data_IF_679811081607
#
_entry.id   IF_679811081607
#
_cell.length_a   1.000
_cell.length_b   1.000
_cell.length_c   1.000
_cell.angle_alpha   90.00
_cell.angle_beta   90.00
_cell.angle_gamma   90.00
#
_symmetry.space_group_name_H-M   'P 1'
#
loop_
_entity.id
_entity.type
_entity.pdbx_description
1 polymer ?
#
# COMPACT_ATOMS: atom_id res chain seq x y z
N UNK A 1 12.09 -3.27 1.19
CA UNK A 1 11.00 -4.52 1.99
C UNK A 1 11.42 -5.54 2.40
N UNK A 2 11.22 -6.73 0.78
CA UNK A 2 11.15 -7.71 1.07
C UNK A 2 12.69 -8.54 1.61
N UNK A 3 13.46 -7.94 1.15
CA UNK A 3 14.82 -8.44 1.41
C UNK A 3 15.45 -8.77 3.19
N UNK A 4 14.62 -6.90 3.01
CA UNK A 4 15.27 -6.53 4.81
C UNK A 4 14.31 -6.86 5.77
N UNK A 5 13.04 -7.22 5.22
CA UNK A 5 11.97 -7.70 6.43
C UNK A 5 11.70 -9.30 6.57
N UNK A 6 11.21 -9.80 5.02
CA UNK A 6 10.51 -10.66 5.32
C UNK A 6 11.38 -11.96 5.55
N UNK A 7 13.28 -12.00 4.36
CA UNK A 7 13.77 -12.84 4.16
C UNK A 7 14.43 -13.13 5.39
N UNK A 8 15.17 -13.05 6.42
CA UNK A 8 15.69 -12.75 7.39
C UNK A 8 15.06 -13.85 8.19
N UNK A 9 14.03 -13.76 8.17
CA UNK A 9 12.68 -14.45 9.08
C UNK A 9 12.21 -15.63 8.15
N UNK A 10 11.95 -15.88 7.23
CA UNK A 10 11.14 -17.03 6.15
C UNK A 10 12.35 -17.52 5.34
N UNK A 11 13.26 -16.75 4.86
CA UNK A 11 13.88 -16.86 3.46
C UNK A 11 14.54 -18.51 3.67
N UNK A 12 14.81 -18.96 4.86
CA UNK A 12 14.87 -20.23 4.92
C UNK A 12 14.05 -21.48 5.71
N UNK A 13 12.57 -20.87 5.52
CA UNK A 13 11.33 -21.88 6.31
C UNK A 13 10.93 -22.60 4.84
N UNK A 14 10.58 -23.42 4.76
CA UNK A 14 9.89 -24.28 3.16
C UNK A 14 8.44 -23.25 3.69
N UNK A 15 7.83 -22.99 2.50
CA UNK A 15 6.30 -22.71 2.21
C UNK A 15 5.62 -23.76 3.08
N UNK A 16 5.63 -25.06 3.25
CA UNK A 16 4.12 -25.61 3.81
C UNK A 16 5.19 -25.56 5.59
N UNK A 17 5.97 -24.75 6.31
CA UNK A 17 6.44 -24.86 7.61
C UNK A 17 6.12 -23.86 7.85
N UNK A 18 5.99 -22.87 7.17
CA UNK A 18 5.35 -21.05 7.36
C UNK A 18 4.02 -21.15 8.03
N UNK A 19 3.83 -20.66 9.19
CA UNK A 19 2.10 -20.83 9.84
C UNK A 19 2.41 -19.72 10.43
N UNK A 20 1.11 -18.69 10.91
CA UNK A 20 0.23 -17.78 11.22
C UNK A 20 1.84 -16.85 12.04
N UNK A 21 2.25 -17.72 13.27
CA UNK A 21 3.14 -16.72 14.43
C UNK A 21 4.11 -16.74 13.23
N UNK A 22 4.77 -17.54 12.50
CA UNK A 22 5.88 -16.74 11.30
C UNK A 22 5.61 -15.00 10.94
N UNK A 23 4.66 -15.20 10.39
CA UNK A 23 3.98 -13.91 9.78
C UNK A 23 3.92 -12.69 10.74
N UNK A 24 3.62 -13.19 11.56
CA UNK A 24 2.96 -12.12 13.20
C UNK A 24 4.64 -11.70 13.61
N UNK A 25 5.43 -12.66 13.00
CA UNK A 25 6.99 -12.29 13.83
C UNK A 25 7.32 -11.21 13.05
N UNK A 26 7.69 -11.31 11.66
CA UNK A 26 8.05 -10.69 10.59
C UNK A 26 7.52 -8.69 10.84
N UNK A 27 5.99 -9.05 11.40
CA UNK A 27 4.71 -7.87 11.41
C UNK A 27 5.25 -7.15 12.13
N UNK A 28 5.76 -7.62 13.20
CA UNK A 28 6.37 -7.33 14.51
C UNK A 28 7.79 -6.77 14.80
N UNK A 29 8.46 -7.64 14.14
CA UNK A 29 9.69 -6.71 14.01
C UNK A 29 10.29 -5.34 12.93
N UNK A 30 8.76 -5.43 11.76
CA UNK A 30 8.62 -4.07 10.79
C UNK A 30 8.06 -2.93 12.03
N UNK A 31 7.18 -3.46 13.10
CA UNK A 31 6.76 -2.28 13.69
C UNK A 31 7.41 -1.87 14.86
N UNK A 32 8.11 -3.10 15.49
CA UNK A 32 9.17 -2.66 16.62
C UNK A 32 10.46 -1.36 16.05
N UNK A 33 10.85 -1.74 14.58
CA UNK A 33 11.73 -0.46 14.26
C UNK A 33 10.68 0.93 14.05
N UNK A 34 9.25 0.89 14.09
CA UNK A 34 8.89 1.90 13.99
C UNK A 34 8.04 2.11 12.22
N UNK A 35 8.56 1.35 11.36
CA UNK A 35 8.25 1.20 9.96
C UNK A 35 6.80 0.96 9.28
N UNK A 36 6.18 2.07 9.81
CA UNK A 36 4.33 1.50 10.48
C UNK A 36 3.93 1.36 8.85
N UNK A 37 4.16 2.07 7.70
CA UNK A 37 3.83 2.18 6.38
C UNK A 37 4.59 0.68 6.02
N UNK A 38 5.18 0.27 5.73
CA UNK A 38 5.63 -1.13 5.63
C UNK A 38 5.20 -2.19 6.15
N UNK A 39 4.75 -2.27 7.70
CA UNK A 39 4.29 -3.14 8.42
C UNK A 39 2.29 -3.36 7.44
N UNK A 40 1.99 -1.85 7.22
CA UNK A 40 0.63 -1.71 6.34
C UNK A 40 0.31 -2.70 4.93
N UNK A 41 1.78 -2.38 4.57
CA UNK A 41 2.13 -3.33 3.26
C UNK A 41 2.25 -4.51 3.24
N UNK A 42 2.99 -4.99 4.03
CA UNK A 42 3.58 -6.46 4.37
C UNK A 42 2.08 -7.16 4.13
N UNK A 43 1.27 -6.91 5.21
CA UNK A 43 0.25 -7.86 5.20
C UNK A 43 -0.95 -8.26 4.33
N UNK A 44 -1.27 -7.06 3.75
CA UNK A 44 -2.15 -8.07 2.17
C UNK A 44 -1.09 -8.22 1.43
N UNK A 45 0.31 -8.06 1.23
CA UNK A 45 1.21 -8.38 0.94
C UNK A 45 1.48 -10.28 0.25
N UNK A 46 1.59 -10.83 1.86
CA UNK A 46 1.43 -11.53 2.38
C UNK A 46 -0.06 -13.07 2.30
N UNK A 47 -0.38 -11.76 2.24
CA UNK A 47 -1.83 -13.30 1.71
C UNK A 47 -2.31 -12.69 0.27
N UNK A 48 -1.54 -11.97 -1.09
CA UNK A 48 -1.55 -12.52 -1.64
C UNK A 48 -0.37 -13.26 -2.12
N UNK A 49 0.99 -13.72 -1.72
CA UNK A 49 1.46 -14.31 -1.71
C UNK A 49 1.27 -15.50 -1.79
N UNK A 50 0.11 -15.87 -0.15
CA UNK A 50 -0.25 -17.13 -0.35
C UNK A 50 -1.21 -17.90 -1.06
N UNK A 51 -2.32 -16.87 -1.56
CA UNK A 51 -3.02 -17.06 -2.76
C UNK A 51 -2.53 -17.72 -3.73
N UNK A 52 -1.41 -16.71 -4.35
CA UNK A 52 -0.67 -17.34 -5.46
C UNK A 52 -0.11 -18.60 -5.02
N UNK A 53 0.23 -19.17 -3.74
CA UNK A 53 1.17 -20.47 -3.87
C UNK A 53 0.16 -21.62 -3.69
N UNK A 54 -0.95 -21.37 -3.09
CA UNK A 54 -1.84 -22.27 -3.06
C UNK A 54 -2.24 -23.04 -4.47
N UNK A 55 -2.21 -21.72 -5.55
CA UNK A 55 -2.44 -22.47 -6.79
C UNK A 55 -1.51 -23.44 -7.35
N UNK A 56 -0.17 -22.95 -7.25
CA UNK A 56 0.80 -23.21 -8.04
C UNK A 56 1.37 -24.60 -7.22
N UNK A 57 1.57 -24.29 -5.84
CA UNK A 57 1.94 -25.61 -4.99
C UNK A 57 1.36 -26.89 -4.92
N UNK A 58 1.54 -27.84 -5.09
CA UNK A 58 0.87 -29.15 -4.61
C UNK A 58 0.58 -29.65 -2.86
N UNK A 59 -0.43 -30.07 -2.62
CA UNK A 59 -0.35 -30.33 -1.15
C UNK A 59 -0.20 -28.97 -0.04
N UNK A 60 -0.35 -27.71 -0.40
CA UNK A 60 -0.34 -26.30 0.41
C UNK A 60 -1.77 -26.32 0.62
N UNK A 61 -2.64 -26.60 1.19
CA UNK A 61 -3.81 -26.77 1.72
C UNK A 61 -4.40 -25.35 2.05
N UNK A 62 -4.09 -24.60 3.22
CA UNK A 62 -4.14 -23.26 3.68
C UNK A 62 -3.06 -22.15 3.35
N UNK A 63 -4.01 -21.03 3.90
CA UNK A 63 -3.37 -19.77 3.89
C UNK A 63 -2.96 -19.23 5.01
N UNK A 64 -1.53 -18.70 5.41
CA UNK A 64 -1.07 -19.04 6.87
C UNK A 64 -1.70 -17.30 7.25
N UNK A 65 -1.78 -16.71 6.31
CA UNK A 65 -2.42 -14.92 6.00
C UNK A 65 -3.39 -14.67 5.89
N UNK A 66 -4.46 -15.47 6.05
CA UNK A 66 -5.80 -14.94 5.65
C UNK A 66 -6.73 -13.75 6.81
N UNK A 67 -5.55 -14.20 7.65
CA UNK A 67 -6.72 -12.88 9.06
C UNK A 67 -5.84 -11.53 9.14
N UNK A 68 -4.38 -11.54 8.21
CA UNK A 68 -3.85 -10.49 8.80
C UNK A 68 -3.54 -9.37 8.74
N UNK A 69 -5.15 -8.85 8.06
CA UNK A 69 -5.38 -7.45 7.61
C UNK A 69 -6.45 -7.03 8.75
N UNK A 70 -7.05 -8.03 9.41
CA UNK A 70 -7.38 -7.68 11.08
C UNK A 70 -6.76 -7.36 12.05
N UNK A 71 -5.68 -7.92 12.58
CA UNK A 71 -5.10 -7.51 13.40
C UNK A 71 -3.85 -6.17 13.02
N UNK A 72 -4.22 -5.24 12.19
CA UNK A 72 -4.09 -3.81 11.96
C UNK A 72 -3.61 -2.70 13.34
N UNK A 73 -2.39 -2.40 13.65
CA UNK A 73 -2.55 -1.25 14.43
C UNK A 73 -2.39 0.14 13.43
N UNK A 74 -3.87 0.87 13.61
CA UNK A 74 -4.10 1.85 12.62
C UNK A 74 -2.88 2.83 12.64
N UNK A 75 -2.77 3.10 11.26
CA UNK A 75 -1.47 4.37 11.28
C UNK A 75 -2.28 5.37 12.26
N UNK A 76 -1.45 6.24 12.57
CA UNK A 76 -1.39 7.56 12.77
C UNK A 76 -1.89 8.53 11.45
N UNK A 77 -2.93 9.05 11.64
CA UNK A 77 -3.04 9.69 11.03
C UNK A 77 -2.22 10.86 9.77
N UNK A 78 -2.68 10.29 8.62
CA UNK A 78 -1.63 11.19 7.81
C UNK A 78 -2.06 12.35 7.15
N UNK A 79 -1.38 13.66 8.10
CA UNK A 79 -1.66 14.79 8.07
C UNK A 79 -0.49 14.77 6.28
N UNK A 80 -1.38 14.97 5.38
CA UNK A 80 -1.40 15.33 4.00
C UNK A 80 -1.50 16.83 4.70
N UNK A 81 -0.52 17.52 4.79
CA UNK A 81 -0.39 19.11 3.89
C UNK A 81 -0.66 19.60 2.68
N UNK A 82 -1.86 19.03 2.20
CA UNK A 82 -2.69 19.78 1.00
C UNK A 82 -1.75 21.02 0.41
N UNK A 83 -1.18 20.75 -0.20
CA UNK A 83 -0.29 21.99 -0.57
C UNK A 83 -1.99 23.10 -1.04
N UNK A 84 -1.71 24.58 -0.53
CA UNK A 84 -2.81 25.54 -0.59
C UNK A 84 -3.55 25.35 -2.13
N UNK A 85 -4.42 24.89 -2.46
CA UNK A 85 -5.01 25.33 -3.95
C UNK A 85 -4.24 26.96 -4.62
N UNK A 86 -3.44 27.69 -3.50
CA UNK A 86 -3.22 29.65 -3.64
C UNK A 86 -1.81 29.40 -4.38
N UNK A 87 -1.54 28.66 -5.54
CA UNK A 87 -0.23 28.46 -6.50
C UNK A 87 -0.57 28.15 -7.79
N UNK A 88 -1.99 28.57 -8.41
CA UNK A 88 -2.48 28.81 -9.24
C UNK A 88 -3.07 30.38 -9.64
N UNK A 89 -2.75 30.87 -8.82
CA UNK A 89 -2.99 32.54 -8.78
C UNK A 89 -1.85 33.55 -9.10
N UNK A 90 -0.95 33.53 -9.60
CA UNK A 90 -0.05 34.14 -10.39
C UNK A 90 0.05 33.98 -12.14
N UNK A 91 -0.46 34.99 -12.70
CA UNK A 91 0.18 35.37 -13.88
C UNK A 91 -1.36 34.83 -15.25
N UNK A 92 -2.25 35.29 -15.42
CA UNK A 92 -3.41 35.15 -16.56
C UNK A 92 -2.56 37.03 -16.70
N UNK A 93 -1.99 37.24 -17.77
CA UNK A 93 -2.04 38.24 -18.69
C UNK A 93 -3.36 38.87 -19.20
N UNK A 94 -3.27 40.36 -19.12
CA UNK A 94 -4.92 40.73 -19.30
C UNK A 94 -5.62 40.26 -20.51
N UNK A 95 -4.92 39.78 -21.11
CA UNK A 95 -5.34 39.42 -22.80
C UNK A 95 -6.59 38.06 -22.99
N UNK A 96 -7.10 37.71 -21.91
CA UNK A 96 -7.53 36.30 -22.27
C UNK A 96 -9.45 36.82 -22.30
N UNK A 97 -9.75 38.00 -22.22
CA UNK A 97 -11.29 38.42 -22.01
C UNK A 97 -11.65 38.73 -23.10
N UNK A 98 -11.88 38.63 -23.91
CA UNK A 98 -12.26 38.35 -25.73
C UNK A 98 -12.49 37.68 -26.42
N UNK A 99 -12.34 35.87 -26.11
CA UNK A 99 -12.60 35.02 -26.65
C UNK A 99 -14.33 34.70 -25.72
N UNK A 100 -14.88 35.18 -26.12
CA UNK A 100 -16.82 34.39 -25.47
C UNK A 100 -17.32 35.20 -26.19
N UNK A 101 -18.13 36.21 -26.77
CA UNK A 101 -19.28 36.80 -27.40
C UNK A 101 -19.52 36.53 -28.86
N UNK A 102 -18.85 36.22 -29.43
CA UNK A 102 -18.60 35.94 -30.59
C UNK A 102 -18.47 34.80 -32.11
N UNK A 103 -19.29 33.94 -31.75
CA UNK A 103 -19.56 32.81 -32.15
C UNK A 103 -21.29 31.69 -32.20
N UNK A 104 -22.15 33.16 -31.64
CA UNK A 104 -23.46 32.56 -31.68
C UNK A 104 -24.43 33.62 -32.22
N UNK A 105 -24.20 34.07 -33.58
CA UNK A 105 -25.30 34.73 -34.56
C UNK A 105 -25.65 33.41 -35.89
N UNK A 106 -26.03 33.28 -36.30
CA UNK A 106 -26.16 32.80 -37.44
C UNK A 106 -26.43 31.13 -37.43
N UNK A 107 -27.74 30.69 -37.47
CA UNK A 107 -28.66 30.83 -38.90
C UNK A 107 -30.01 30.28 -38.23
#
# INVERSE_FOLDING_TARGET
MFAKDVLPTLGKCSIYDIKRPDLLEVIAKIEKRKALSVAKKVRPWFNQLFRYALVIVRGLEQNPASDLDVVAMPLPAVNHNALPVRVFGVLLPAEVREIGDAQLLGD
#
